data_IF_490950181585
#
_entry.id   IF_490950181585
#
_cell.length_a   1.000
_cell.length_b   1.000
_cell.length_c   1.000
_cell.angle_alpha   90.00
_cell.angle_beta   90.00
_cell.angle_gamma   90.00
#
_symmetry.space_group_name_H-M   'P 1'
#
loop_
_entity.id
_entity.type
_entity.pdbx_description
1 polymer ?
#
# COMPACT_ATOMS: atom_id res chain seq x y z
N UNK A 1 -38.02 -31.59 -26.34
CA UNK A 1 -38.59 -31.31 -25.56
C UNK A 1 -38.42 -30.97 -24.16
N UNK A 2 -37.82 -32.61 -23.56
CA UNK A 2 -37.25 -32.33 -22.14
C UNK A 2 -36.38 -31.76 -21.78
N UNK A 3 -35.46 -31.58 -22.52
CA UNK A 3 -34.02 -30.09 -22.75
C UNK A 3 -34.36 -28.78 -22.47
N UNK A 4 -36.25 -28.58 -23.02
CA UNK A 4 -35.91 -27.11 -22.69
C UNK A 4 -36.85 -26.84 -21.83
N UNK A 5 -37.96 -27.60 -21.31
CA UNK A 5 -38.30 -27.84 -19.96
C UNK A 5 -37.60 -27.50 -18.85
N UNK A 6 -36.28 -28.08 -18.83
CA UNK A 6 -34.94 -28.84 -17.98
C UNK A 6 -34.59 -27.05 -17.79
N UNK A 7 -33.94 -26.59 -19.31
CA UNK A 7 -33.47 -25.21 -19.07
C UNK A 7 -34.30 -24.14 -18.37
N UNK A 8 -35.51 -24.08 -18.96
CA UNK A 8 -36.60 -23.08 -18.14
C UNK A 8 -36.61 -23.41 -16.82
N UNK A 9 -36.25 -24.60 -16.33
CA UNK A 9 -36.05 -24.77 -14.50
C UNK A 9 -35.47 -24.01 -13.66
N UNK A 10 -34.01 -24.16 -14.35
CA UNK A 10 -32.96 -23.78 -14.30
C UNK A 10 -32.40 -22.37 -14.54
N UNK A 11 -33.45 -22.03 -15.21
CA UNK A 11 -33.08 -20.28 -15.36
C UNK A 11 -34.42 -19.44 -14.40
N UNK A 12 -35.22 -20.35 -14.05
CA UNK A 12 -35.95 -20.04 -13.06
C UNK A 12 -35.59 -20.21 -11.58
N UNK A 13 -35.07 -21.21 -11.48
CA UNK A 13 -34.29 -20.71 -10.16
C UNK A 13 -32.85 -20.41 -9.92
N UNK A 14 -32.11 -19.91 -10.97
CA UNK A 14 -31.45 -19.34 -10.92
C UNK A 14 -31.52 -17.47 -10.82
N UNK A 15 -32.75 -17.12 -11.49
CA UNK A 15 -33.65 -16.26 -11.78
C UNK A 15 -33.68 -16.22 -9.89
N UNK A 16 -34.27 -16.44 -9.38
CA UNK A 16 -34.85 -16.78 -7.81
C UNK A 16 -33.83 -16.35 -7.16
N UNK A 17 -32.47 -17.34 -7.00
CA UNK A 17 -31.41 -17.23 -5.82
C UNK A 17 -31.05 -16.14 -6.52
N UNK A 18 -30.55 -15.30 -7.96
CA UNK A 18 -30.24 -14.51 -8.00
C UNK A 18 -30.86 -12.75 -7.05
N UNK A 19 -32.31 -13.26 -7.37
CA UNK A 19 -33.35 -12.11 -6.52
C UNK A 19 -33.47 -12.27 -5.08
N UNK A 20 -33.30 -13.53 -4.44
CA UNK A 20 -32.74 -13.59 -2.94
C UNK A 20 -31.62 -12.70 -2.57
N UNK A 21 -30.29 -13.09 -2.90
CA UNK A 21 -29.30 -12.71 -2.84
C UNK A 21 -28.56 -11.42 -2.77
N UNK A 22 -29.86 -10.47 -3.98
CA UNK A 22 -29.67 -9.24 -4.06
C UNK A 22 -30.81 -8.42 -3.33
N UNK A 23 -31.83 -8.75 -2.87
CA UNK A 23 -32.74 -8.52 -1.10
C UNK A 23 -31.56 -8.56 -0.50
N UNK A 24 -31.02 -9.72 0.00
CA UNK A 24 -30.38 -10.00 1.53
C UNK A 24 -29.21 -8.83 1.11
N UNK A 25 -28.09 -8.45 0.05
CA UNK A 25 -27.47 -7.55 0.26
C UNK A 25 -27.94 -5.88 0.21
N UNK A 26 -29.30 -5.70 -0.40
CA UNK A 26 -29.64 -4.42 -0.06
C UNK A 26 -29.98 -4.31 1.69
N UNK A 27 -31.03 -5.50 2.14
CA UNK A 27 -30.96 -5.19 3.38
C UNK A 27 -29.66 -5.07 4.38
N UNK A 28 -28.83 -5.73 3.84
CA UNK A 28 -27.58 -5.77 4.37
C UNK A 28 -27.00 -3.82 4.58
N UNK A 29 -27.21 -3.55 3.15
CA UNK A 29 -26.56 -2.06 2.54
C UNK A 29 -27.44 -0.33 3.67
N UNK A 30 -29.35 -1.24 3.71
CA UNK A 30 -29.85 -0.24 4.82
C UNK A 30 -29.66 -0.23 5.97
N UNK A 31 -28.79 -1.62 7.07
CA UNK A 31 -28.68 -1.89 7.82
C UNK A 31 -27.48 -1.51 8.25
N UNK A 32 -26.65 -0.60 6.92
CA UNK A 32 -25.12 -0.39 7.33
C UNK A 32 -24.52 -1.45 7.89
N UNK A 33 -24.53 -2.57 7.37
CA UNK A 33 -23.60 -3.97 7.71
C UNK A 33 -23.46 -3.86 9.74
N UNK A 34 -24.57 -3.39 10.27
CA UNK A 34 -25.06 -3.21 11.59
C UNK A 34 -24.51 -4.92 12.11
N UNK A 35 -25.10 -5.97 11.55
CA UNK A 35 -25.28 -7.14 11.27
C UNK A 35 -25.23 -7.66 9.81
N UNK A 36 -23.81 -7.66 9.49
CA UNK A 36 -23.27 -8.46 8.03
C UNK A 36 -23.99 -9.82 8.57
N UNK A 37 -24.54 -9.40 6.68
CA UNK A 37 -25.08 -10.95 6.86
C UNK A 37 -23.83 -11.77 6.27
N UNK A 38 -24.31 -13.26 6.28
CA UNK A 38 -23.38 -13.98 5.83
C UNK A 38 -22.96 -13.55 4.25
N UNK A 39 -22.11 -12.74 3.88
CA UNK A 39 -21.35 -12.07 3.09
C UNK A 39 -21.17 -13.76 1.95
N UNK A 40 -20.45 -14.68 2.40
CA UNK A 40 -20.16 -16.12 2.05
C UNK A 40 -21.79 -16.39 1.49
N UNK A 41 -22.45 -16.09 2.13
CA UNK A 41 -24.02 -16.89 1.92
C UNK A 41 -24.27 -16.52 0.30
N UNK A 42 -24.07 -14.84 0.29
CA UNK A 42 -24.70 -13.59 -0.66
C UNK A 42 -23.19 -14.06 -1.92
N UNK A 43 -22.17 -14.61 -1.46
CA UNK A 43 -21.48 -14.48 -2.62
C UNK A 43 -21.48 -16.58 -3.17
N UNK A 44 -21.94 -17.34 -2.33
CA UNK A 44 -22.60 -18.66 -3.01
C UNK A 44 -23.53 -18.69 -4.14
N UNK A 45 -24.64 -17.90 -3.41
CA UNK A 45 -25.95 -17.54 -4.00
C UNK A 45 -25.54 -16.65 -5.26
N UNK A 46 -25.20 -15.99 -5.75
CA UNK A 46 -24.75 -14.98 -6.54
C UNK A 46 -23.61 -16.18 -7.67
N UNK A 47 -22.88 -17.29 -7.13
CA UNK A 47 -22.22 -17.78 -7.95
C UNK A 47 -23.18 -19.23 -8.18
N UNK A 48 -23.91 -19.83 -7.59
CA UNK A 48 -25.07 -20.64 -8.06
C UNK A 48 -25.57 -19.53 -9.19
N UNK A 49 -26.20 -18.67 -8.92
CA UNK A 49 -27.14 -18.08 -9.90
C UNK A 49 -26.43 -17.47 -11.69
N UNK A 50 -24.97 -17.60 -11.35
CA UNK A 50 -23.94 -17.21 -12.49
C UNK A 50 -23.82 -18.90 -13.27
N UNK A 51 -23.61 -19.71 -12.32
CA UNK A 51 -23.58 -21.08 -12.86
C UNK A 51 -24.79 -21.78 -13.33
N UNK A 52 -26.15 -21.62 -12.98
CA UNK A 52 -27.39 -22.42 -13.29
C UNK A 52 -27.48 -21.53 -15.08
N UNK A 53 -27.46 -20.36 -15.06
CA UNK A 53 -27.52 -19.65 -16.06
C UNK A 53 -26.16 -18.53 -16.37
N UNK A 54 -25.31 -19.05 -17.14
CA UNK A 54 -23.59 -18.43 -17.51
C UNK A 54 -24.02 -16.59 -18.76
N UNK A 55 -25.64 -16.65 -19.33
CA UNK A 55 -25.57 -16.23 -20.74
C UNK A 55 -26.59 -14.89 -19.93
N UNK A 56 -26.93 -15.04 -19.07
CA UNK A 56 -27.39 -13.43 -18.52
C UNK A 56 -26.76 -12.47 -17.77
N UNK A 57 -26.77 -11.38 -18.19
CA UNK A 57 -25.56 -10.22 -18.12
C UNK A 57 -25.87 -9.67 -16.97
N UNK A 58 -27.09 -9.86 -16.45
CA UNK A 58 -27.55 -9.72 -15.20
C UNK A 58 -27.08 -9.99 -13.48
N UNK A 59 -27.15 -11.98 -13.82
CA UNK A 59 -26.17 -12.48 -12.78
C UNK A 59 -24.73 -11.85 -12.82
N UNK A 60 -24.16 -11.33 -14.05
CA UNK A 60 -22.39 -10.87 -14.16
C UNK A 60 -22.23 -9.61 -13.52
N UNK A 61 -23.47 -8.73 -13.48
CA UNK A 61 -23.46 -7.32 -13.22
C UNK A 61 -23.12 -7.32 -11.76
N UNK A 62 -24.30 -8.49 -11.18
CA UNK A 62 -24.96 -8.28 -9.65
C UNK A 62 -23.45 -9.02 -8.96
N UNK A 63 -22.94 -10.09 -9.26
CA UNK A 63 -21.51 -10.65 -8.67
C UNK A 63 -20.54 -9.20 -8.93
N UNK A 64 -20.50 -8.75 -10.19
CA UNK A 64 -19.46 -7.03 -9.92
C UNK A 64 -19.84 -6.16 -8.88
N UNK A 65 -21.54 -6.06 -8.59
CA UNK A 65 -22.42 -4.71 -7.98
C UNK A 65 -21.75 -5.58 -6.15
N UNK A 66 -21.38 -6.61 -5.87
CA UNK A 66 -21.39 -7.54 -4.34
C UNK A 66 -19.79 -7.40 -4.19
N UNK A 67 -18.84 -7.50 -5.67
CA UNK A 67 -17.29 -7.61 -5.62
C UNK A 67 -17.17 -5.87 -4.99
N UNK A 68 -18.01 -4.86 -5.77
CA UNK A 68 -17.51 -3.47 -5.14
C UNK A 68 -18.10 -3.34 -3.76
N UNK A 69 -19.13 -3.74 -4.06
CA UNK A 69 -19.81 -3.05 -2.35
C UNK A 69 -18.35 -3.94 -0.98
N UNK A 70 -17.84 -5.07 -1.26
CA UNK A 70 -16.78 -5.76 -0.66
C UNK A 70 -15.97 -5.45 -0.25
N UNK A 71 -15.24 -4.19 -1.42
CA UNK A 71 -13.67 -4.19 -1.88
C UNK A 71 -12.92 -4.94 -2.62
N UNK A 72 -13.05 -6.01 -3.04
CA UNK A 72 -12.90 -6.83 -3.72
C UNK A 72 -12.90 -6.24 -5.20
N UNK A 73 -12.00 -5.32 -5.72
CA UNK A 73 -11.63 -4.21 -6.98
C UNK A 73 -11.37 -5.50 -7.86
N UNK A 74 -10.20 -6.23 -7.50
CA UNK A 74 -9.30 -7.18 -8.91
C UNK A 74 -10.23 -8.12 -9.26
N UNK A 75 -11.53 -8.25 -8.99
CA UNK A 75 -11.97 -9.64 -9.69
C UNK A 75 -13.43 -8.72 -10.07
N UNK A 76 -13.46 -7.47 -9.94
CA UNK A 76 -15.12 -6.69 -10.60
C UNK A 76 -14.58 -6.60 -12.35
N UNK A 77 -13.50 -6.11 -12.70
CA UNK A 77 -13.24 -6.42 -14.60
C UNK A 77 -13.85 -7.76 -15.06
N UNK A 78 -13.65 -8.49 -14.37
CA UNK A 78 -13.89 -9.80 -15.09
C UNK A 78 -15.54 -10.21 -14.95
N UNK A 79 -16.31 -9.74 -14.34
CA UNK A 79 -17.87 -9.55 -14.20
C UNK A 79 -18.38 -9.16 -15.03
N UNK A 80 -17.81 -7.97 -15.05
CA UNK A 80 -18.19 -6.42 -15.72
C UNK A 80 -17.71 -6.98 -17.41
N UNK A 81 -16.64 -7.25 -17.44
CA UNK A 81 -16.51 -7.49 -19.34
C UNK A 81 -17.36 -8.50 -19.64
N UNK A 82 -17.50 -9.56 -18.80
CA UNK A 82 -18.82 -10.79 -18.98
C UNK A 82 -20.08 -9.69 -19.73
N UNK A 83 -20.35 -9.15 -18.22
CA UNK A 83 -21.86 -8.78 -18.32
C UNK A 83 -21.91 -7.83 -19.54
N UNK A 84 -21.04 -6.67 -20.24
CA UNK A 84 -21.17 -6.04 -21.28
C UNK A 84 -20.89 -6.88 -22.60
N UNK A 85 -19.98 -7.80 -22.68
CA UNK A 85 -19.68 -9.00 -23.60
C UNK A 85 -21.13 -9.51 -23.89
N UNK A 86 -22.27 -9.58 -22.89
CA UNK A 86 -23.51 -10.60 -23.42
C UNK A 86 -24.51 -9.47 -23.93
N UNK A 87 -24.20 -8.05 -23.16
CA UNK A 87 -25.23 -7.08 -23.42
C UNK A 87 -24.44 -5.92 -23.65
N UNK A 88 -23.56 -5.18 -24.36
CA UNK A 88 -22.93 -4.04 -24.59
C UNK A 88 -23.71 -2.61 -23.89
N UNK A 89 -24.97 -2.67 -23.93
CA UNK A 89 -26.17 -1.54 -23.83
C UNK A 89 -26.28 -1.81 -22.30
N UNK A 90 -25.97 -2.83 -21.09
CA UNK A 90 -26.57 -2.88 -19.97
C UNK A 90 -25.44 -1.79 -19.16
N UNK A 91 -27.24 -1.18 -19.13
CA UNK A 91 -26.72 0.37 -18.13
C UNK A 91 -26.28 0.06 -17.02
N UNK A 92 -26.63 -1.07 -16.08
CA UNK A 92 -26.42 -0.69 -14.45
C UNK A 92 -24.30 -1.36 -14.82
N UNK A 93 -24.05 -2.58 -15.67
CA UNK A 93 -22.83 -2.75 -15.70
C UNK A 93 -22.04 -1.74 -16.45
N UNK A 94 -22.59 -0.79 -17.44
CA UNK A 94 -21.34 0.52 -17.67
C UNK A 94 -21.89 1.62 -16.53
N UNK A 95 -22.68 1.60 -15.54
CA UNK A 95 -22.33 2.97 -14.44
C UNK A 95 -21.58 1.84 -13.77
N UNK A 96 -21.45 0.51 -13.14
CA UNK A 96 -20.32 0.43 -12.66
C UNK A 96 -19.08 0.14 -13.07
N UNK A 97 -18.89 -0.16 -14.36
CA UNK A 97 -17.86 0.54 -15.05
C UNK A 97 -16.75 2.21 -14.69
N UNK A 98 -17.93 2.70 -15.01
CA UNK A 98 -17.96 4.47 -14.50
C UNK A 98 -17.29 4.34 -12.77
N UNK A 99 -17.98 4.50 -12.62
CA UNK A 99 -18.02 3.53 -11.12
C UNK A 99 -16.32 3.52 -10.46
N UNK A 100 -16.05 2.48 -11.13
CA UNK A 100 -14.68 1.44 -11.10
C UNK A 100 -14.06 2.25 -11.16
N UNK A 101 -13.78 2.71 -12.61
CA UNK A 101 -13.05 3.99 -12.69
C UNK A 101 -12.29 4.99 -12.02
N UNK A 102 -13.69 5.78 -11.46
CA UNK A 102 -13.62 6.97 -10.77
C UNK A 102 -12.78 6.71 -9.08
N UNK A 103 -13.19 5.13 -8.74
CA UNK A 103 -12.56 4.46 -7.73
C UNK A 103 -10.94 3.98 -8.12
N UNK A 104 -10.89 4.12 -9.23
CA UNK A 104 -9.57 3.91 -9.16
C UNK A 104 -8.54 4.86 -10.16
N UNK A 105 -9.47 5.65 -9.83
CA UNK A 105 -8.81 7.39 -10.12
C UNK A 105 -8.61 8.23 -9.20
N UNK A 106 -9.04 7.86 -7.94
CA UNK A 106 -9.05 8.52 -6.58
C UNK A 106 -7.64 7.51 -6.17
N UNK A 107 -6.50 8.17 -5.63
CA UNK A 107 -5.59 8.09 -4.87
C UNK A 107 -6.43 7.36 -3.60
N UNK A 108 -6.50 6.46 -3.32
CA UNK A 108 -7.00 6.09 -1.51
C UNK A 108 -6.38 6.90 -0.71
N UNK A 109 -5.13 7.28 -0.96
CA UNK A 109 -4.47 7.82 0.13
C UNK A 109 -4.94 9.83 0.03
N UNK A 110 -5.31 10.35 -1.19
CA UNK A 110 -5.98 11.54 -0.99
C UNK A 110 -7.35 11.39 -0.78
N UNK A 111 -7.86 10.87 -0.99
CA UNK A 111 -9.57 10.56 0.14
C UNK A 111 -9.11 10.60 1.33
N UNK A 112 -8.60 9.48 1.76
CA UNK A 112 -8.07 9.38 2.99
C UNK A 112 -7.55 10.95 3.85
N UNK A 113 -6.78 11.43 3.25
CA UNK A 113 -6.23 12.46 3.80
C UNK A 113 -7.21 13.78 3.85
N UNK A 114 -8.11 14.17 3.02
CA UNK A 114 -9.37 15.21 2.63
C UNK A 114 -10.17 14.35 4.02
N UNK A 115 -10.35 12.94 4.75
CA UNK A 115 -11.52 12.68 5.74
C UNK A 115 -10.43 13.16 7.14
N UNK A 116 -9.69 12.98 6.94
CA UNK A 116 -8.19 13.78 8.52
C UNK A 116 -8.41 15.09 8.42
N UNK A 117 -8.71 15.61 7.14
CA UNK A 117 -8.76 17.33 7.29
C UNK A 117 -10.40 17.30 8.04
N UNK A 118 -11.21 16.62 7.43
CA UNK A 118 -12.35 16.76 8.05
C UNK A 118 -12.32 16.89 9.30
N UNK A 119 -12.09 15.81 9.93
CA UNK A 119 -12.02 15.34 11.24
C UNK A 119 -10.99 16.18 12.39
N UNK A 120 -10.26 17.01 11.39
CA UNK A 120 -9.61 17.94 12.39
C UNK A 120 -10.24 19.14 12.63
N UNK A 121 -11.49 19.70 11.53
CA UNK A 121 -11.67 20.80 11.35
C UNK A 121 -12.99 20.64 12.10
N UNK A 122 -13.30 19.51 12.86
CA UNK A 122 -14.82 19.16 13.74
C UNK A 122 -14.84 20.34 15.01
N UNK A 123 -15.94 20.68 14.87
CA UNK A 123 -15.99 22.43 15.68
C UNK A 123 -15.65 21.89 17.21
N UNK A 124 -15.26 22.79 18.02
CA UNK A 124 -15.45 22.62 19.33
C UNK A 124 -17.25 22.21 19.84
N UNK A 125 -17.38 21.31 20.62
CA UNK A 125 -18.35 20.91 21.53
C UNK A 125 -18.48 22.21 22.61
N UNK A 126 -20.06 22.64 22.63
CA UNK A 126 -20.51 24.07 23.51
C UNK A 126 -21.25 23.20 24.72
N UNK A 127 -22.12 22.28 23.83
CA UNK A 127 -23.16 21.37 24.59
C UNK A 127 -22.37 19.77 24.75
N UNK A 128 -23.48 19.33 26.02
CA UNK A 128 -23.37 17.78 26.24
C UNK A 128 -23.57 17.21 25.00
N UNK A 129 -24.48 17.31 24.10
CA UNK A 129 -24.93 16.79 22.87
C UNK A 129 -23.76 16.50 21.69
N UNK A 130 -23.36 17.80 21.72
CA UNK A 130 -21.88 17.89 21.11
C UNK A 130 -20.90 17.28 21.72
N UNK A 131 -20.87 17.08 22.24
CA UNK A 131 -19.54 16.42 23.32
C UNK A 131 -19.99 14.68 23.04
N UNK A 132 -21.29 14.12 23.23
CA UNK A 132 -21.59 13.01 23.05
C UNK A 132 -21.19 12.85 21.01
N UNK A 133 -21.52 13.77 19.95
CA UNK A 133 -21.64 13.51 18.75
C UNK A 133 -19.69 13.13 18.89
N UNK A 134 -19.29 14.23 19.27
CA UNK A 134 -17.53 14.31 19.35
C UNK A 134 -16.49 12.67 19.61
N UNK A 135 -17.69 11.96 20.47
CA UNK A 135 -17.31 11.02 21.31
C UNK A 135 -17.38 9.97 20.20
N UNK A 136 -19.02 9.89 19.44
CA UNK A 136 -18.68 8.76 18.56
C UNK A 136 -18.30 8.80 17.53
N UNK A 137 -18.07 10.17 16.74
CA UNK A 137 -17.36 10.28 15.42
C UNK A 137 -15.77 9.88 15.74
N UNK A 138 -15.06 10.17 16.99
CA UNK A 138 -13.92 9.60 17.39
C UNK A 138 -13.99 8.33 17.51
N UNK A 139 -14.78 7.76 18.09
CA UNK A 139 -14.94 6.40 18.05
C UNK A 139 -15.03 5.82 16.50
N UNK A 140 -15.96 6.43 15.79
CA UNK A 140 -15.73 5.51 14.81
C UNK A 140 -14.80 6.24 13.68
N UNK A 141 -14.29 7.17 14.07
CA UNK A 141 -12.71 7.70 12.97
C UNK A 141 -11.27 6.61 13.61
N UNK A 142 -11.36 6.33 14.91
CA UNK A 142 -10.74 5.33 15.04
C UNK A 142 -10.46 3.71 14.57
N UNK A 143 -11.90 3.54 13.95
CA UNK A 143 -12.32 2.20 13.85
C UNK A 143 -11.78 2.22 12.27
N UNK A 144 -12.23 3.22 11.37
CA UNK A 144 -11.95 3.43 10.00
C UNK A 144 -10.60 3.68 10.04
N UNK A 145 -9.50 4.31 10.45
CA UNK A 145 -8.53 4.28 10.53
C UNK A 145 -7.78 3.12 10.85
N UNK A 146 -7.78 2.25 11.64
CA UNK A 146 -8.07 1.37 12.43
C UNK A 146 -7.76 0.32 10.43
N UNK A 147 -8.84 -0.21 10.47
CA UNK A 147 -9.50 -1.05 9.30
C UNK A 147 -8.68 -0.32 7.64
N UNK A 148 -8.58 0.60 7.52
CA UNK A 148 -8.10 1.37 6.42
C UNK A 148 -6.21 1.02 6.37
N UNK A 149 -5.63 1.28 7.98
CA UNK A 149 -4.44 0.76 8.11
C UNK A 149 -4.21 -0.79 8.04
N UNK A 150 -5.09 -1.74 8.82
CA UNK A 150 -5.16 -3.23 8.30
C UNK A 150 -5.12 -3.56 6.48
N UNK A 151 -5.67 -2.63 5.86
CA UNK A 151 -6.60 -3.27 4.19
C UNK A 151 -4.95 -3.05 3.51
N UNK A 152 -3.84 -1.55 3.53
CA UNK A 152 -3.44 -1.14 2.93
C UNK A 152 -2.04 -1.98 3.51
N UNK A 153 -2.09 -2.98 2.72
CA UNK A 153 -0.53 -3.72 2.32
C UNK A 153 0.40 -2.68 1.73
N UNK A 154 1.54 -2.55 2.61
CA UNK A 154 2.94 -2.16 1.58
C UNK A 154 2.85 -3.11 0.36
N UNK A 155 3.20 -2.81 -0.77
CA UNK A 155 3.72 -4.06 -1.57
C UNK A 155 5.56 -4.02 -0.87
N UNK A 156 4.99 -5.77 -1.22
CA UNK A 156 7.02 -6.04 -0.72
C UNK A 156 7.75 -5.46 -1.75
N UNK A 157 7.50 -5.11 -2.81
CA UNK A 157 8.46 -5.22 -3.99
C UNK A 157 8.06 -3.62 -5.37
N UNK A 158 8.28 -2.52 -5.32
CA UNK A 158 8.40 -1.50 -5.71
C UNK A 158 9.74 -0.30 -5.62
N UNK A 159 10.08 -0.48 -7.38
CA UNK A 159 10.88 0.49 -7.04
C UNK A 159 11.60 1.26 -6.01
N UNK A 160 12.97 1.66 -5.69
CA UNK A 160 13.30 2.47 -4.53
C UNK A 160 12.83 3.50 -4.53
N UNK A 161 12.48 4.72 -5.36
CA UNK A 161 12.37 5.72 -5.52
C UNK A 161 10.38 6.14 -5.19
N UNK A 162 9.90 4.82 -6.13
CA UNK A 162 8.35 5.17 -5.74
C UNK A 162 7.99 4.50 -4.48
N UNK A 163 9.25 3.80 -3.73
CA UNK A 163 8.69 3.29 -2.63
C UNK A 163 8.84 3.62 -1.34
N UNK A 164 9.94 4.91 -1.69
CA UNK A 164 10.08 5.76 -0.69
C UNK A 164 8.59 7.09 -0.43
N UNK A 165 8.53 7.59 -1.71
CA UNK A 165 7.05 8.25 -1.56
C UNK A 165 5.77 7.75 -0.95
N UNK A 166 5.06 6.67 -1.38
CA UNK A 166 4.27 5.98 -0.79
C UNK A 166 4.18 5.69 0.49
N UNK A 167 5.37 5.43 0.74
CA UNK A 167 5.75 4.65 2.25
C UNK A 167 5.93 6.43 3.33
N UNK A 168 6.25 7.64 2.80
CA UNK A 168 6.49 8.63 3.21
C UNK A 168 5.16 9.19 3.24
N UNK A 169 4.29 9.19 2.58
CA UNK A 169 2.67 9.57 1.86
C UNK A 169 2.04 8.70 3.17
N UNK A 170 2.21 7.63 3.57
CA UNK A 170 1.11 6.48 4.19
C UNK A 170 1.55 7.28 5.81
N UNK A 171 2.87 7.00 5.82
CA UNK A 171 3.41 7.58 7.29
C UNK A 171 2.97 9.00 7.65
N UNK A 172 3.04 10.07 6.71
CA UNK A 172 2.58 11.59 7.11
C UNK A 172 1.06 10.91 7.67
N UNK A 173 0.22 10.24 6.15
CA UNK A 173 -1.56 9.92 6.78
C UNK A 173 -1.14 9.75 7.97
N UNK A 174 -0.83 8.42 8.49
CA UNK A 174 -1.24 7.89 9.61
C UNK A 174 -1.09 8.49 10.89
N UNK A 175 0.54 9.54 11.03
CA UNK A 175 0.48 10.73 11.90
C UNK A 175 -0.25 11.38 12.10
N UNK A 176 -0.95 11.92 10.96
CA UNK A 176 -1.78 13.17 10.64
C UNK A 176 -3.60 12.45 11.44
N UNK A 177 -3.54 11.23 11.23
CA UNK A 177 -4.93 10.22 11.83
C UNK A 177 -4.67 10.46 13.32
N UNK A 178 -3.45 10.06 13.67
CA UNK A 178 -3.04 9.72 15.28
C UNK A 178 -3.13 11.32 16.11
N UNK A 179 -2.31 11.91 15.31
CA UNK A 179 -2.39 13.23 16.32
C UNK A 179 -4.26 14.29 15.98
N UNK A 180 -4.94 13.69 15.11
CA UNK A 180 -6.12 14.43 14.75
C UNK A 180 -7.37 13.74 16.13
N UNK A 181 -6.70 12.60 15.87
CA UNK A 181 -7.62 11.71 17.34
C UNK A 181 -6.69 12.09 18.59
N UNK A 182 -6.04 12.14 19.03
CA UNK A 182 -5.34 12.81 20.14
C UNK A 182 -5.48 14.27 20.60
N UNK A 183 -5.79 15.34 19.55
CA UNK A 183 -6.22 16.23 19.65
C UNK A 183 -7.92 16.32 20.41
N UNK A 184 -8.67 15.08 19.72
CA UNK A 184 -9.84 15.28 19.87
C UNK A 184 -10.56 14.45 21.44
N UNK A 185 -9.28 13.55 21.80
CA UNK A 185 -9.65 13.22 23.18
C UNK A 185 -8.93 13.93 24.42
N UNK A 186 -7.78 14.95 23.68
CA UNK A 186 -7.57 16.52 24.90
C UNK A 186 -8.90 17.15 24.98
N UNK A 187 -9.92 17.22 23.82
CA UNK A 187 -11.08 18.23 24.11
C UNK A 187 -12.36 17.21 25.02
N UNK A 188 -12.15 15.46 24.48
CA UNK A 188 -13.37 14.89 25.41
C UNK A 188 -13.03 14.40 26.68
N UNK A 189 -11.82 14.49 27.27
CA UNK A 189 -11.01 14.36 28.52
C UNK A 189 -12.06 15.31 29.94
N UNK A 190 -12.23 16.86 28.92
CA UNK A 190 -13.03 17.74 29.83
C UNK A 190 -14.46 17.17 30.34
N UNK A 191 -14.79 16.11 29.67
CA UNK A 191 -16.59 15.53 30.23
C UNK A 191 -16.43 14.72 30.00
N UNK A 192 -15.39 13.17 29.51
CA UNK A 192 -15.70 11.92 29.58
C UNK A 192 -14.68 11.25 30.09
N UNK A 193 -14.50 10.21 30.11
CA UNK A 193 -13.75 9.28 30.38
C UNK A 193 -13.26 8.49 29.62
N UNK A 194 -11.81 8.54 28.75
CA UNK A 194 -11.43 8.43 27.43
C UNK A 194 -10.58 7.38 27.70
N UNK A 195 -10.59 6.40 28.28
CA UNK A 195 -10.07 5.59 28.79
C UNK A 195 -10.08 4.21 27.57
N UNK A 196 -11.37 4.01 27.15
CA UNK A 196 -11.70 3.41 26.14
C UNK A 196 -11.62 3.49 24.83
N UNK A 197 -11.96 4.67 24.32
CA UNK A 197 -11.18 5.44 23.30
C UNK A 197 -9.57 5.20 23.05
N UNK A 198 -9.02 5.56 24.22
CA UNK A 198 -6.93 5.25 24.61
C UNK A 198 -6.72 4.08 24.17
N UNK A 199 -7.42 2.83 24.48
CA UNK A 199 -7.17 1.55 23.91
C UNK A 199 -7.15 1.17 23.02
N UNK A 200 -8.78 1.71 22.12
CA UNK A 200 -9.11 1.44 20.93
C UNK A 200 -7.46 2.03 19.67
N UNK A 201 -7.41 3.30 20.30
CA UNK A 201 -6.32 4.23 19.80
C UNK A 201 -4.90 3.33 19.77
N UNK A 202 -4.60 2.56 20.56
CA UNK A 202 -2.94 2.19 20.93
C UNK A 202 -2.69 1.21 19.92
N UNK A 203 -3.42 0.22 19.19
CA UNK A 203 -3.11 -0.41 17.40
C UNK A 203 -2.08 0.31 16.97
N UNK A 204 -3.31 1.68 16.50
CA UNK A 204 -2.76 2.51 15.45
C UNK A 204 -1.79 3.34 15.91
N UNK A 205 -1.47 3.75 17.56
CA UNK A 205 -0.15 4.40 17.48
C UNK A 205 0.98 3.17 17.88
N UNK A 206 1.05 2.06 18.03
CA UNK A 206 2.07 0.57 18.00
C UNK A 206 2.22 0.87 16.38
N UNK A 207 1.15 0.79 16.00
CA UNK A 207 1.42 0.49 14.12
C UNK A 207 2.34 1.78 13.67
N UNK A 208 2.09 2.90 13.83
CA UNK A 208 2.59 4.08 13.72
C UNK A 208 4.06 3.97 13.72
N UNK A 209 4.55 3.81 15.01
CA UNK A 209 5.66 3.42 15.75
C UNK A 209 6.81 2.44 14.58
N UNK A 210 6.04 1.03 14.64
CA UNK A 210 6.42 0.36 13.45
C UNK A 210 6.89 0.45 12.48
N UNK A 211 5.88 1.65 11.64
CA UNK A 211 5.83 2.26 10.28
C UNK A 211 7.30 2.57 10.60
N UNK A 212 7.17 4.14 11.43
CA UNK A 212 8.03 4.85 11.62
C UNK A 212 10.00 4.30 11.32
N UNK A 213 9.70 3.44 12.27
CA UNK A 213 10.82 1.88 12.23
C UNK A 213 11.21 2.31 10.38
N UNK A 214 10.32 1.12 10.19
CA UNK A 214 10.92 0.62 9.01
C UNK A 214 10.96 1.88 8.09
N UNK A 215 10.40 3.24 7.55
CA UNK A 215 10.33 4.14 6.92
C UNK A 215 12.20 4.74 6.58
N UNK A 216 12.30 5.05 8.35
CA UNK A 216 13.63 5.24 8.65
C UNK A 216 15.11 4.31 7.64
N UNK A 217 14.43 3.29 8.48
CA UNK A 217 15.67 2.34 7.71
C UNK A 217 15.81 2.03 6.91
N UNK A 218 14.38 2.42 5.73
CA UNK A 218 14.69 1.99 4.29
C UNK A 218 15.55 3.30 3.68
N UNK A 219 15.38 4.46 4.01
CA UNK A 219 16.06 6.08 4.11
C UNK A 219 17.28 5.41 4.24
N UNK A 220 18.01 5.09 5.50
CA UNK A 220 19.43 4.99 5.65
C UNK A 220 19.78 4.18 4.49
N UNK A 221 19.09 2.86 3.98
CA UNK A 221 19.44 2.04 2.96
C UNK A 221 19.77 2.90 1.42
N UNK A 222 18.24 3.26 1.05
CA UNK A 222 18.57 4.21 0.10
C UNK A 222 20.12 5.45 0.04
N UNK A 223 20.27 6.20 1.32
CA UNK A 223 21.51 7.32 1.58
C UNK A 223 22.83 5.71 1.20
N UNK A 224 22.47 4.82 2.09
CA UNK A 224 23.83 4.25 1.73
C UNK A 224 24.10 3.44 0.01
N UNK A 225 23.12 2.80 -0.43
CA UNK A 225 23.20 3.08 -1.98
C UNK A 225 23.32 4.38 -2.70
N UNK A 226 22.93 5.00 -2.72
CA UNK A 226 24.00 6.49 -3.17
C UNK A 226 25.35 6.42 -3.03
N UNK A 227 25.56 6.01 -1.46
CA UNK A 227 27.11 6.28 -1.14
C UNK A 227 27.37 5.11 -2.02
N UNK A 228 27.16 4.15 -2.06
CA UNK A 228 28.11 2.93 -2.85
C UNK A 228 28.20 3.08 -4.64
N UNK A 229 27.14 3.56 -4.69
CA UNK A 229 26.73 4.16 -6.42
C UNK A 229 28.02 4.83 -6.76
N UNK A 230 28.22 6.07 -6.07
CA UNK A 230 28.87 6.64 -5.76
C UNK A 230 30.27 6.83 -6.12
N UNK A 231 30.39 5.70 -5.19
CA UNK A 231 31.75 4.97 -4.64
C UNK A 231 32.26 4.06 -6.34
N UNK A 232 31.88 3.36 -6.17
CA UNK A 232 31.47 2.85 -7.61
C UNK A 232 32.29 3.32 -9.07
N UNK A 233 31.37 4.47 -9.30
CA UNK A 233 31.69 5.37 -10.16
C UNK A 233 32.94 6.34 -9.92
N UNK A 234 33.22 6.49 -8.90
CA UNK A 234 34.64 6.69 -8.86
C UNK A 234 36.03 6.25 -8.92
N UNK A 235 35.60 4.52 -8.64
CA UNK A 235 36.29 3.48 -8.58
C UNK A 235 36.65 2.82 -10.30
N UNK A 236 35.36 2.95 -10.76
CA UNK A 236 35.34 2.64 -12.43
C UNK A 236 35.57 3.96 -12.98
N UNK A 237 35.88 5.08 -12.85
CA UNK A 237 36.69 6.29 -13.79
C UNK A 237 38.34 5.76 -13.35
N UNK A 238 38.55 5.93 -11.92
CA UNK A 238 40.41 5.48 -12.10
C UNK A 238 40.66 4.37 -12.61
N UNK A 239 39.56 3.17 -12.71
CA UNK A 239 39.98 1.97 -13.57
C UNK A 239 40.24 2.39 -15.20
N UNK A 240 39.21 3.09 -15.75
CA UNK A 240 39.12 3.65 -17.11
C UNK A 240 40.29 4.50 -17.48
N UNK A 241 40.98 5.19 -16.45
CA UNK A 241 42.44 6.47 -16.20
C UNK A 241 43.06 5.55 -16.68
N UNK A 242 43.44 4.78 -15.54
CA UNK A 242 44.61 3.58 -15.79
C UNK A 242 44.92 2.59 -17.06
N UNK A 243 43.55 2.08 -17.35
CA UNK A 243 43.59 1.87 -19.46
C UNK A 243 44.61 2.58 -19.84
N UNK A 244 44.42 3.68 -19.84
CA UNK A 244 44.63 4.83 -20.51
C UNK A 244 45.88 4.87 -20.42
N UNK A 245 46.45 5.02 -19.57
CA UNK A 245 47.93 5.97 -19.03
C UNK A 245 49.16 4.90 -19.77
N UNK A 246 49.99 5.79 -20.15
CA UNK A 246 51.00 5.23 -20.68
C UNK A 246 52.30 4.49 -19.94
N UNK A 247 52.49 3.10 -20.80
CA UNK A 247 53.11 2.47 -20.40
C UNK A 247 54.39 2.91 -19.65
N UNK A 248 55.07 2.25 -18.97
CA UNK A 248 56.16 2.16 -18.93
C UNK A 248 56.54 4.25 -17.97
N UNK A 249 55.35 4.87 -17.71
CA UNK A 249 55.22 5.95 -17.13
C UNK A 249 55.42 5.37 -15.10
N UNK A 250 55.71 6.41 -14.49
CA UNK A 250 55.41 7.03 -12.98
C UNK A 250 54.04 7.05 -13.26
N UNK A 251 53.47 6.31 -12.09
CA UNK A 251 52.13 7.41 -11.96
C UNK A 251 52.03 8.52 -11.24
N UNK A 252 51.30 9.77 -12.03
CA UNK A 252 51.61 10.89 -11.66
C UNK A 252 51.15 11.00 -9.46
N UNK A 253 51.57 12.12 -9.06
CA UNK A 253 51.39 12.58 -7.91
C UNK A 253 49.73 12.39 -7.30
N UNK A 254 48.73 12.90 -8.32
CA UNK A 254 47.34 13.31 -8.49
C UNK A 254 46.80 11.47 -8.19
N UNK A 255 46.79 11.21 -9.25
CA UNK A 255 46.57 9.73 -9.32
C UNK A 255 47.02 8.92 -8.01
N UNK A 256 47.90 9.25 -7.35
CA UNK A 256 48.34 8.01 -6.24
C UNK A 256 47.32 8.71 -5.28
N UNK A 257 47.73 10.03 -5.00
CA UNK A 257 46.83 11.05 -3.59
C UNK A 257 45.08 10.18 -4.00
N UNK A 258 44.77 10.40 -5.35
CA UNK A 258 43.15 9.80 -5.51
C UNK A 258 42.77 8.10 -5.30
N UNK A 259 43.70 7.31 -5.64
CA UNK A 259 43.89 5.80 -5.09
C UNK A 259 43.82 6.14 -3.68
N UNK A 260 44.74 6.63 -2.76
CA UNK A 260 44.67 6.71 -1.43
C UNK A 260 43.42 7.17 -1.09
N UNK A 261 42.79 8.42 -1.13
CA UNK A 261 41.71 8.66 -0.87
C UNK A 261 40.14 7.31 -1.43
N UNK A 262 40.46 6.48 -2.02
CA UNK A 262 39.47 5.55 -2.72
C UNK A 262 39.41 4.31 -1.49
N UNK A 263 40.68 4.20 -1.04
CA UNK A 263 40.85 3.04 -0.25
C UNK A 263 40.47 3.84 1.34
N UNK A 264 40.46 4.91 1.41
CA UNK A 264 40.20 5.72 2.62
C UNK A 264 38.71 5.69 2.89
N UNK A 265 37.91 6.22 1.85
CA UNK A 265 36.42 5.86 1.50
C UNK A 265 35.94 4.74 1.91
N UNK A 266 36.58 3.27 1.25
CA UNK A 266 36.17 2.04 1.49
C UNK A 266 36.54 1.73 2.66
N UNK A 267 37.41 2.18 3.58
CA UNK A 267 37.29 1.53 4.96
C UNK A 267 36.19 2.39 5.69
N UNK A 268 36.35 3.67 5.25
CA UNK A 268 34.92 4.19 6.11
C UNK A 268 33.94 3.75 5.89
N UNK A 269 33.19 3.00 4.45
CA UNK A 269 31.94 2.41 4.21
C UNK A 269 32.23 1.30 4.59
N UNK A 270 33.28 0.26 5.05
CA UNK A 270 33.48 -0.81 6.02
C UNK A 270 32.49 -0.66 7.34
N UNK A 271 33.32 0.50 7.91
CA UNK A 271 33.55 0.49 9.28
C UNK A 271 31.98 0.79 9.61
N UNK A 272 30.96 2.06 8.38
CA UNK A 272 29.86 2.20 8.58
C UNK A 272 28.93 1.32 8.21
N UNK A 273 29.13 0.03 7.44
CA UNK A 273 28.14 -1.08 6.77
C UNK A 273 28.40 -1.94 7.69
N UNK A 274 29.33 -2.06 8.91
CA UNK A 274 29.48 -2.83 9.87
C UNK A 274 28.89 -2.18 11.12
N UNK A 275 28.74 -1.23 11.56
CA UNK A 275 27.91 -0.52 12.64
C UNK A 275 26.43 -0.66 12.03
N UNK A 276 25.74 -0.28 10.45
CA UNK A 276 24.86 -0.90 10.36
C UNK A 276 24.53 -1.75 10.17
N UNK A 277 25.19 -3.14 10.22
CA UNK A 277 24.61 -4.33 10.24
C UNK A 277 24.33 -4.49 11.73
N UNK A 278 24.85 -4.06 12.69
CA UNK A 278 24.73 -4.57 14.09
C UNK A 278 23.14 -4.13 14.49
N UNK A 279 22.67 -3.37 13.44
CA UNK A 279 21.39 -2.59 14.05
C UNK A 279 20.14 -3.27 13.08
N UNK A 280 20.45 -3.42 11.74
CA UNK A 280 19.42 -3.88 10.91
C UNK A 280 20.48 -4.48 9.77
N UNK A 281 19.23 -5.38 8.88
CA UNK A 281 19.74 -5.83 7.85
C UNK A 281 20.35 -5.08 6.57
N UNK A 282 21.58 -5.58 6.25
CA UNK A 282 22.19 -4.83 5.27
C UNK A 282 21.61 -5.70 3.95
N UNK A 283 21.48 -6.74 3.98
CA UNK A 283 21.31 -7.58 2.59
C UNK A 283 20.37 -7.04 1.21
N UNK A 284 19.94 -5.89 1.16
CA UNK A 284 19.62 -4.95 -0.03
C UNK A 284 20.97 -4.14 -0.48
N UNK A 285 21.58 -4.21 0.15
CA UNK A 285 22.96 -3.14 -0.31
C UNK A 285 23.83 -4.16 -0.30
N UNK A 286 24.57 -4.77 0.24
CA UNK A 286 25.67 -6.21 0.59
C UNK A 286 26.69 -6.40 -1.09
N UNK A 287 25.18 -6.66 -1.47
CA UNK A 287 25.97 -7.39 -3.50
C UNK A 287 26.40 -5.98 -3.73
N UNK A 288 25.86 -4.59 -3.53
CA UNK A 288 26.58 -3.59 -3.94
C UNK A 288 27.82 -3.40 -3.62
N UNK A 289 27.85 -2.98 -2.23
CA UNK A 289 29.42 -2.98 -1.66
C UNK A 289 29.87 -4.52 -2.11
N UNK A 290 30.37 -5.25 -1.99
CA UNK A 290 30.86 -6.04 -2.42
C UNK A 290 31.58 -6.37 -3.91
N UNK A 291 30.31 -5.62 -5.04
CA UNK A 291 31.32 -5.33 -6.29
C UNK A 291 31.92 -4.37 -6.21
N UNK A 292 31.76 -3.02 -5.40
CA UNK A 292 32.46 -1.98 -5.39
C UNK A 292 34.09 -2.56 -5.09
N UNK A 293 34.35 -3.08 -4.28
CA UNK A 293 35.29 -4.21 -3.22
C UNK A 293 36.19 -4.86 -3.91
N UNK A 294 35.24 -4.98 -5.03
CA UNK A 294 36.12 -6.35 -6.30
C UNK A 294 36.37 -5.36 -7.11
N UNK A 295 36.08 -4.44 -7.44
CA UNK A 295 36.12 -3.44 -8.63
C UNK A 295 37.54 -2.72 -8.35
N UNK A 296 37.53 -1.92 -6.94
CA UNK A 296 38.58 -1.51 -6.11
C UNK A 296 39.87 -2.63 -6.29
N UNK A 297 39.97 -3.87 -5.96
CA UNK A 297 40.57 -5.02 -6.31
C UNK A 297 41.08 -4.86 -7.55
N UNK A 298 40.11 -5.38 -8.51
CA UNK A 298 41.01 -5.37 -9.68
C UNK A 298 41.95 -4.23 -10.17
N UNK A 299 41.86 -2.89 -9.53
CA UNK A 299 42.07 -1.66 -10.02
C UNK A 299 43.69 -1.64 -9.24
N UNK A 300 43.52 -2.49 -7.89
CA UNK A 300 44.74 -2.73 -7.56
C UNK A 300 45.69 -3.52 -8.11
N UNK A 301 45.06 -5.05 -8.70
CA UNK A 301 45.76 -5.79 -9.34
C UNK A 301 46.10 -5.38 -10.47
N UNK A 302 45.51 -4.11 -11.33
CA UNK A 302 45.93 -3.86 -12.61
C UNK A 302 47.63 -2.80 -12.18
N UNK A 303 47.16 -2.29 -11.31
CA UNK A 303 48.67 -1.57 -10.47
C UNK A 303 49.74 -2.01 -10.36
N UNK A 304 49.41 -3.15 -9.86
CA UNK A 304 50.89 -3.92 -9.66
C UNK A 304 51.67 -4.30 -10.64
N UNK A 305 51.03 -4.79 -12.00
CA UNK A 305 51.05 -5.34 -13.06
C UNK A 305 51.63 -4.00 -14.25
N UNK A 306 51.58 -3.20 -13.91
CA UNK A 306 51.79 -1.68 -14.22
C UNK A 306 53.16 -1.37 -14.08
#
# INVERSE_FOLDING_TARGET
MVTLLERATENLEAEKIHTQAMEKLTQAMIQQFKHPPPLEEIYQDLNKALRLDPQNPDRSAGMAYFLILIGALDQVPKHLAKALRLNPEHSIARQLVQGLNELKQQDPLEKRLLEVEAFQRWPRPQTASEYDDLYDETERFIRQEALFYLQAMIPPEVNVGELEQNQRSFLGLLHASVQSIQAKLEILESEFEVDALERELRPLSQLKTRFEKVVNHNLELIYWQEQLQSFQEMVHGAFEELKHWPKGQSLDKKFSDRLEALYDICDQLADELDSLAQRTSIAPIENQYEAAVQTLQKLQDSLDEF
#
